data_IF_341575746910
#
_entry.id   IF_341575746910
#
_cell.length_a   1.000
_cell.length_b   1.000
_cell.length_c   1.000
_cell.angle_alpha   90.00
_cell.angle_beta   90.00
_cell.angle_gamma   90.00
#
_symmetry.space_group_name_H-M   'P 1'
#
loop_
_entity.id
_entity.type
_entity.pdbx_description
1 polymer ?
#
# COMPACT_ATOMS: atom_id res chain seq x y z
N UNK A 1 14.22 7.73 14.34
CA UNK A 1 13.25 8.25 13.14
C UNK A 1 13.34 6.53 12.41
N UNK A 2 12.19 6.39 11.89
CA UNK A 2 11.79 5.55 12.12
C UNK A 2 12.24 4.82 10.84
N UNK A 3 11.98 3.85 10.06
CA UNK A 3 12.83 2.71 9.15
C UNK A 3 11.78 2.66 7.65
N UNK A 4 12.11 3.02 6.54
CA UNK A 4 11.90 3.15 5.22
C UNK A 4 12.07 1.23 4.84
N UNK A 5 10.83 0.82 4.92
CA UNK A 5 10.50 -0.53 4.62
C UNK A 5 10.98 -0.95 3.14
N UNK A 6 11.48 -1.38 1.97
CA UNK A 6 11.49 -1.76 1.17
C UNK A 6 11.44 -3.28 0.52
N UNK A 7 10.59 -3.51 -0.53
CA UNK A 7 9.96 -4.90 -1.16
C UNK A 7 10.11 -4.67 -2.03
N UNK A 8 10.87 -5.69 -3.06
CA UNK A 8 10.65 -6.23 -4.36
C UNK A 8 9.94 -7.68 -4.56
N UNK A 9 8.80 -7.62 -5.92
CA UNK A 9 8.02 -8.41 -5.28
C UNK A 9 8.09 -8.88 -7.21
N UNK A 10 8.09 -10.03 -7.74
CA UNK A 10 7.56 -10.51 -9.05
C UNK A 10 6.44 -11.47 -9.38
N UNK A 11 5.47 -10.87 -10.06
CA UNK A 11 4.86 -12.51 -10.79
C UNK A 11 5.77 -13.00 -11.85
N UNK A 12 5.75 -14.58 -11.16
CA UNK A 12 6.35 -15.27 -12.02
C UNK A 12 5.26 -16.42 -12.01
N UNK A 13 4.43 -16.75 -12.26
CA UNK A 13 3.63 -17.78 -11.83
C UNK A 13 2.87 -18.34 -13.44
N UNK A 14 3.38 -17.65 -14.31
CA UNK A 14 2.57 -17.92 -16.03
C UNK A 14 3.60 -18.60 -16.38
N UNK A 15 2.81 -20.05 -16.98
CA UNK A 15 3.14 -21.36 -17.74
C UNK A 15 2.37 -21.81 -18.44
N UNK A 16 2.69 -22.08 -19.60
CA UNK A 16 2.42 -22.60 -21.06
C UNK A 16 3.39 -23.32 -21.97
N UNK A 17 2.60 -24.87 -22.41
CA UNK A 17 3.54 -25.05 -22.82
C UNK A 17 4.83 -26.01 -22.69
N UNK A 18 4.88 -26.61 -21.50
CA UNK A 18 6.34 -26.98 -20.75
C UNK A 18 7.10 -25.31 -19.81
N UNK A 19 6.78 -23.97 -20.46
CA UNK A 19 8.09 -23.29 -20.58
C UNK A 19 7.25 -21.67 -19.26
N UNK A 20 7.90 -21.35 -18.66
CA UNK A 20 7.96 -20.30 -17.65
C UNK A 20 8.37 -19.22 -17.98
N UNK A 21 8.24 -17.75 -17.59
CA UNK A 21 8.68 -16.71 -17.90
C UNK A 21 10.24 -16.48 -17.32
N UNK A 22 10.78 -17.65 -17.54
CA UNK A 22 12.21 -17.99 -16.96
C UNK A 22 13.70 -16.53 -17.71
N UNK A 23 13.49 -16.49 -18.82
CA UNK A 23 14.62 -15.00 -19.04
C UNK A 23 14.12 -14.07 -18.40
N UNK A 24 12.48 -13.67 -18.51
CA UNK A 24 12.21 -12.54 -17.45
C UNK A 24 12.73 -12.35 -16.19
N UNK A 25 12.35 -13.41 -15.59
CA UNK A 25 13.08 -13.70 -14.44
C UNK A 25 14.22 -13.28 -13.98
N UNK A 26 15.17 -13.89 -15.04
CA UNK A 26 16.66 -13.89 -15.28
C UNK A 26 17.12 -12.10 -15.13
N UNK A 27 16.60 -11.47 -16.16
CA UNK A 27 16.72 -10.21 -16.36
C UNK A 27 16.15 -9.45 -15.32
N UNK A 28 15.16 -9.74 -14.37
CA UNK A 28 14.41 -9.32 -13.75
C UNK A 28 16.16 -9.14 -11.78
N UNK A 29 16.09 -10.32 -12.05
CA UNK A 29 17.46 -11.11 -11.15
C UNK A 29 18.71 -9.81 -11.25
N UNK A 30 18.95 -9.74 -12.95
CA UNK A 30 20.07 -9.12 -12.94
C UNK A 30 20.56 -7.80 -13.00
N UNK A 31 18.90 -7.31 -12.77
CA UNK A 31 18.92 -5.41 -12.52
C UNK A 31 18.89 -5.36 -10.65
N UNK A 32 18.04 -6.43 -9.60
CA UNK A 32 17.55 -5.66 -8.95
C UNK A 32 18.67 -6.69 -7.92
N UNK A 33 19.61 -7.79 -7.96
CA UNK A 33 20.15 -8.12 -7.28
C UNK A 33 21.73 -7.65 -7.13
N UNK A 34 22.07 -7.12 -7.73
CA UNK A 34 23.53 -6.09 -8.28
C UNK A 34 23.18 -4.76 -6.74
N UNK A 35 21.82 -4.34 -6.38
CA UNK A 35 22.11 -3.59 -5.55
C UNK A 35 21.54 -4.42 -3.95
N UNK A 36 21.67 -5.61 -4.26
CA UNK A 36 21.86 -6.21 -2.52
C UNK A 36 20.08 -5.90 -2.10
N UNK A 37 19.33 -6.00 -3.11
CA UNK A 37 17.47 -6.53 -2.91
C UNK A 37 17.12 -7.77 -3.31
N UNK A 38 16.70 -8.68 -1.96
CA UNK A 38 16.11 -10.23 -2.62
C UNK A 38 15.01 -10.08 -3.14
N UNK A 39 14.78 -10.67 -4.22
CA UNK A 39 13.19 -10.89 -4.72
C UNK A 39 12.01 -11.98 -3.67
N UNK A 40 10.68 -11.74 -3.77
CA UNK A 40 9.90 -12.11 -3.49
C UNK A 40 9.20 -12.73 -4.65
N UNK A 41 9.48 -14.13 -5.02
CA UNK A 41 8.38 -14.95 -6.38
C UNK A 41 7.50 -15.34 -6.33
N UNK A 42 6.26 -14.71 -6.70
CA UNK A 42 4.95 -15.46 -6.84
C UNK A 42 4.97 -16.25 -8.11
N UNK A 43 4.42 -17.66 -7.76
CA UNK A 43 5.11 -18.85 -8.48
C UNK A 43 4.10 -19.90 -8.55
N UNK A 44 3.59 -20.51 -9.61
CA UNK A 44 2.32 -22.07 -9.84
C UNK A 44 3.20 -22.78 -9.59
N UNK A 45 2.69 -24.14 -8.90
CA UNK A 45 3.40 -25.40 -8.87
C UNK A 45 4.29 -26.09 -9.90
N UNK A 46 3.88 -25.20 -11.42
CA UNK A 46 4.17 -25.31 -12.50
C UNK A 46 5.39 -24.53 -12.98
N UNK A 47 5.49 -22.94 -12.30
CA UNK A 47 6.26 -22.76 -12.35
C UNK A 47 7.85 -22.92 -11.74
N UNK A 48 7.41 -22.70 -10.71
CA UNK A 48 8.67 -23.27 -9.21
C UNK A 48 8.97 -24.51 -9.85
N UNK A 49 8.12 -25.44 -10.56
CA UNK A 49 9.07 -26.59 -11.02
C UNK A 49 10.22 -26.41 -11.82
N UNK A 50 9.54 -25.74 -12.79
CA UNK A 50 10.73 -25.68 -13.79
C UNK A 50 11.64 -24.13 -13.69
N UNK A 51 11.50 -23.37 -12.89
CA UNK A 51 12.63 -22.16 -12.30
C UNK A 51 13.31 -22.96 -11.14
N UNK A 52 13.25 -24.31 -10.90
CA UNK A 52 13.50 -24.38 -9.56
C UNK A 52 15.12 -24.18 -9.29
N UNK A 53 16.01 -24.49 -10.32
CA UNK A 53 17.37 -24.18 -10.17
C UNK A 53 17.91 -22.84 -10.09
N UNK A 54 17.24 -21.83 -10.51
CA UNK A 54 17.32 -20.55 -10.49
C UNK A 54 17.18 -19.85 -8.78
N UNK A 55 15.55 -20.30 -8.62
CA UNK A 55 15.36 -20.11 -7.07
C UNK A 55 16.01 -20.32 -6.36
N UNK A 56 15.88 -21.61 -6.18
CA UNK A 56 16.97 -22.39 -5.29
C UNK A 56 18.58 -21.10 -5.22
N UNK A 57 19.16 -21.21 -6.28
CA UNK A 57 20.74 -20.52 -6.13
C UNK A 57 20.09 -18.73 -5.54
N UNK A 58 19.45 -18.25 -6.48
CA UNK A 58 19.03 -16.79 -5.35
C UNK A 58 18.73 -16.73 -4.49
N UNK A 59 17.90 -17.97 -3.77
CA UNK A 59 17.75 -17.91 -2.66
C UNK A 59 18.80 -18.24 -1.65
N UNK A 60 19.55 -18.63 -2.03
CA UNK A 60 20.95 -19.10 -1.27
C UNK A 60 21.66 -17.80 -1.56
N UNK A 61 22.25 -17.24 -2.71
CA UNK A 61 23.53 -16.31 -3.18
C UNK A 61 22.85 -14.94 -2.75
N UNK A 62 21.50 -15.11 -2.67
CA UNK A 62 20.71 -12.72 -2.41
C UNK A 62 19.81 -12.85 -1.69
N UNK A 63 18.75 -14.33 -0.80
CA UNK A 63 18.42 -14.31 -0.05
C UNK A 63 16.98 -14.13 -0.95
N UNK A 64 16.51 -14.28 -1.89
CA UNK A 64 14.85 -14.19 -2.43
C UNK A 64 13.89 -15.26 -1.78
N UNK A 65 12.80 -15.16 -1.83
CA UNK A 65 11.84 -15.96 -1.17
C UNK A 65 10.56 -16.02 -1.79
N UNK A 66 10.13 -17.32 -1.81
CA UNK A 66 8.87 -17.36 -2.85
C UNK A 66 7.47 -17.77 -2.16
N UNK A 67 7.00 -17.38 -2.84
CA UNK A 67 5.20 -16.96 -2.92
C UNK A 67 4.01 -17.71 -3.95
N UNK A 68 3.23 -18.45 -2.96
CA UNK A 68 2.19 -18.60 -4.07
C UNK A 68 1.62 -18.30 -5.11
N UNK A 69 1.46 -18.19 -6.13
CA UNK A 69 0.82 -17.48 -7.19
C UNK A 69 -0.69 -18.67 -7.64
N UNK A 70 -1.82 -18.64 -7.02
CA UNK A 70 -2.72 -19.04 -7.76
C UNK A 70 -3.24 -18.90 -9.30
N UNK A 71 -2.87 -19.36 -10.41
CA UNK A 71 -3.15 -19.29 -11.65
C UNK A 71 -4.70 -18.22 -11.92
N UNK A 72 -5.49 -19.16 -11.37
CA UNK A 72 -7.03 -18.53 -11.44
C UNK A 72 -7.36 -17.42 -10.48
N UNK A 73 -6.68 -16.96 -9.93
CA UNK A 73 -6.88 -16.17 -9.26
C UNK A 73 -6.12 -14.90 -9.23
N UNK A 74 -5.21 -14.87 -10.29
CA UNK A 74 -4.81 -13.46 -11.19
C UNK A 74 -5.55 -12.72 -11.67
N UNK A 75 -6.28 -13.11 -12.72
CA UNK A 75 -6.95 -12.51 -14.00
C UNK A 75 -8.41 -12.47 -14.13
N UNK A 76 -9.37 -13.36 -13.19
CA UNK A 76 -11.05 -13.44 -13.60
C UNK A 76 -11.75 -13.20 -12.28
N UNK A 77 -12.27 -12.84 -12.44
CA UNK A 77 -13.89 -12.59 -11.21
C UNK A 77 -13.55 -13.86 -10.56
N UNK A 78 -13.74 -14.25 -9.31
CA UNK A 78 -13.53 -15.21 -8.48
C UNK A 78 -14.64 -16.61 -9.06
N UNK A 79 -14.30 -17.24 -9.24
CA UNK A 79 -15.06 -18.71 -9.62
C UNK A 79 -15.64 -19.42 -8.03
N UNK A 80 -16.23 -18.22 -7.07
CA UNK A 80 -16.61 -18.89 -6.03
C UNK A 80 -18.14 -19.78 -5.94
N UNK A 81 -18.00 -20.41 -7.64
CA UNK A 81 -18.99 -21.14 -7.55
C UNK A 81 -18.98 -22.42 -6.58
N UNK A 82 -17.64 -22.74 -6.40
CA UNK A 82 -17.06 -23.92 -5.75
C UNK A 82 -17.58 -23.73 -4.41
N UNK A 83 -17.84 -24.64 -3.61
CA UNK A 83 -18.19 -24.93 -2.05
C UNK A 83 -16.48 -24.49 -1.73
N UNK A 84 -17.10 -23.35 -0.34
CA UNK A 84 -15.61 -23.49 0.94
C UNK A 84 -14.98 -24.38 0.65
N UNK A 85 -14.99 -25.50 1.19
CA UNK A 85 -13.91 -26.11 1.44
C UNK A 85 -13.02 -26.63 0.33
N UNK A 86 -13.47 -26.58 -0.93
CA UNK A 86 -13.16 -27.25 -1.99
C UNK A 86 -11.91 -25.81 -2.67
N UNK A 87 -12.27 -24.43 -1.98
CA UNK A 87 -11.37 -23.49 -2.63
C UNK A 87 -10.10 -23.82 -1.61
N UNK A 88 -10.42 -23.87 -0.25
CA UNK A 88 -9.67 -24.27 0.61
C UNK A 88 -8.54 -25.32 0.53
N UNK A 89 -9.13 -26.26 -0.13
CA UNK A 89 -8.03 -27.14 -0.25
C UNK A 89 -6.75 -27.18 -1.49
N UNK A 90 -7.94 -26.70 -2.61
CA UNK A 90 -7.08 -26.13 -3.49
C UNK A 90 -5.82 -25.27 -3.38
N UNK A 91 -6.16 -24.56 -2.79
CA UNK A 91 -4.93 -23.53 -2.20
C UNK A 91 -4.24 -23.90 -0.97
N UNK A 92 -4.34 -24.56 -0.51
CA UNK A 92 -3.47 -25.59 0.75
C UNK A 92 -2.22 -26.90 -0.34
N UNK A 93 -2.96 -27.40 -1.05
CA UNK A 93 -2.76 -28.13 -2.40
C UNK A 93 -1.24 -27.76 -3.26
N UNK A 94 -1.65 -26.46 -3.61
CA UNK A 94 -0.56 -25.46 -4.30
C UNK A 94 0.52 -24.69 -3.48
N UNK A 95 0.13 -24.81 -2.68
CA UNK A 95 1.57 -24.17 -1.66
C UNK A 95 2.35 -25.04 -1.85
N UNK A 96 1.74 -26.59 -1.42
CA UNK A 96 2.45 -27.63 -0.74
C UNK A 96 3.51 -28.23 -1.99
N UNK A 97 2.58 -28.34 -3.45
CA UNK A 97 2.89 -28.47 -4.44
C UNK A 97 4.06 -27.75 -4.74
N UNK A 98 3.87 -26.10 -4.38
CA UNK A 98 5.14 -25.82 -4.64
C UNK A 98 6.44 -25.87 -3.62
N UNK A 99 5.99 -26.14 -2.35
CA UNK A 99 6.76 -27.05 -1.41
C UNK A 99 7.63 -28.17 -1.79
N UNK A 100 6.87 -28.63 -2.52
CA UNK A 100 7.51 -29.74 -2.60
C UNK A 100 8.85 -29.69 -3.40
N UNK A 101 8.04 -29.11 -4.67
CA UNK A 101 9.55 -28.11 -5.84
C UNK A 101 10.79 -27.40 -5.12
N UNK A 102 10.41 -26.81 -3.92
CA UNK A 102 10.89 -26.11 -3.20
C UNK A 102 11.11 -26.06 -1.76
N UNK A 103 11.76 -27.01 -1.59
CA UNK A 103 11.78 -27.54 0.09
C UNK A 103 12.43 -26.74 0.91
N UNK A 104 13.11 -25.90 0.47
CA UNK A 104 13.67 -24.85 1.28
C UNK A 104 12.18 -23.36 1.56
N UNK A 105 11.50 -23.43 0.79
CA UNK A 105 10.31 -22.26 0.42
C UNK A 105 9.33 -22.52 1.86
N UNK A 106 9.08 -21.69 2.74
CA UNK A 106 7.72 -21.64 3.74
C UNK A 106 6.53 -21.05 3.13
N UNK A 107 6.69 -20.60 1.60
CA UNK A 107 5.36 -19.72 0.81
C UNK A 107 4.61 -19.46 2.44
N UNK A 108 4.89 -18.12 2.93
CA UNK A 108 4.07 -17.28 3.71
C UNK A 108 2.97 -16.30 2.86
N UNK A 109 3.11 -16.03 2.04
CA UNK A 109 2.54 -15.17 1.33
C UNK A 109 1.67 -16.19 -0.03
N UNK A 110 0.56 -15.49 -0.57
CA UNK A 110 -0.13 -15.86 -1.45
C UNK A 110 -0.73 -14.43 -1.98
N UNK A 111 -1.03 -14.87 -3.81
CA UNK A 111 -1.45 -13.29 -4.45
C UNK A 111 -2.43 -14.36 -5.11
N UNK A 112 -3.57 -12.93 -5.07
CA UNK A 112 -5.09 -13.60 -5.84
C UNK A 112 -5.95 -13.27 -4.80
N UNK A 113 -6.78 -12.12 -4.22
CA UNK A 113 -6.71 -11.45 -3.18
C UNK A 113 -8.61 -11.07 -2.71
N UNK A 114 -8.82 -11.45 -4.52
CA UNK A 114 -10.35 -10.82 -4.59
C UNK A 114 -11.56 -12.23 -4.23
N UNK A 115 -11.03 -13.42 -3.32
CA UNK A 115 -12.10 -14.41 -2.90
C UNK A 115 -12.48 -13.59 -1.64
N UNK A 116 -13.96 -13.06 -1.41
CA UNK A 116 -14.07 -12.74 -0.24
C UNK A 116 -13.90 -13.54 0.87
N UNK A 117 -13.78 -15.32 0.76
CA UNK A 117 -13.56 -16.02 1.57
C UNK A 117 -11.43 -15.85 1.80
N UNK A 118 -10.55 -15.18 1.27
CA UNK A 118 -9.74 -15.43 0.93
C UNK A 118 -8.50 -15.67 2.16
N UNK A 119 -9.26 -14.21 3.35
CA UNK A 119 -8.53 -14.17 4.46
C UNK A 119 -8.49 -15.43 5.23
N UNK A 120 -9.67 -15.91 5.69
CA UNK A 120 -10.38 -17.34 6.12
C UNK A 120 -9.35 -18.35 5.91
N UNK A 121 -9.26 -18.42 4.23
CA UNK A 121 -8.96 -19.45 3.45
C UNK A 121 -7.40 -19.74 3.72
N UNK A 122 -6.33 -18.53 3.78
CA UNK A 122 -5.14 -18.42 3.92
C UNK A 122 -4.82 -18.63 5.42
N UNK A 123 -5.54 -18.43 6.46
CA UNK A 123 -5.56 -18.21 7.63
C UNK A 123 -5.26 -19.99 8.36
N UNK A 124 -6.62 -20.43 7.54
CA UNK A 124 -6.78 -22.06 7.91
C UNK A 124 -4.99 -22.63 7.14
N UNK A 125 -5.18 -22.65 5.53
CA UNK A 125 -3.93 -23.16 5.28
C UNK A 125 -2.48 -22.82 5.46
N UNK A 126 -2.51 -21.77 6.98
CA UNK A 126 -1.27 -21.34 7.73
C UNK A 126 0.14 -20.49 6.57
N UNK A 127 -1.05 -19.44 5.68
CA UNK A 127 -0.37 -18.44 4.83
C UNK A 127 -0.56 -17.25 5.80
N UNK A 128 0.43 -16.54 5.72
CA UNK A 128 0.42 -15.72 6.78
C UNK A 128 0.02 -13.57 6.28
N UNK A 129 0.48 -13.80 4.51
CA UNK A 129 0.17 -12.30 3.77
C UNK A 129 -0.40 -12.69 2.68
N UNK A 130 -0.74 -11.52 2.47
CA UNK A 130 -1.79 -11.53 1.05
C UNK A 130 -0.64 -10.18 0.23
N UNK A 131 -0.62 -10.62 -1.28
CA UNK A 131 -0.30 -9.52 -2.21
C UNK A 131 -0.68 -9.39 -3.32
N UNK A 132 -1.50 -8.17 -3.42
CA UNK A 132 -1.77 -7.74 -4.61
C UNK A 132 -3.09 -6.80 -4.49
N UNK A 133 -3.31 -6.17 -3.67
CA UNK A 133 -4.24 -5.09 -2.70
C UNK A 133 -3.63 -3.95 -4.09
N UNK A 134 -4.61 -2.67 -4.11
CA UNK A 134 -4.75 -1.52 -5.22
C UNK A 134 -5.23 -0.64 -4.41
N UNK A 135 -4.83 0.07 -4.06
CA UNK A 135 -5.06 0.78 -3.20
C UNK A 135 -5.35 2.51 -4.21
N UNK A 136 -6.90 3.18 -3.59
CA UNK A 136 -7.67 4.10 -5.02
C UNK A 136 -8.11 3.41 -6.44
N UNK A 137 -7.47 2.43 -6.78
CA UNK A 137 -8.11 1.66 -7.74
C UNK A 137 -9.47 1.02 -8.02
N UNK A 138 -10.20 1.06 -8.96
CA UNK A 138 -11.50 0.81 -9.94
C UNK A 138 -11.53 0.72 -10.81
N UNK A 139 -11.83 -0.51 -11.40
CA UNK A 139 -12.39 -1.24 -12.12
C UNK A 139 -10.79 -1.34 -13.47
N UNK A 140 -9.72 -1.30 -13.02
CA UNK A 140 -8.80 -2.15 -13.48
C UNK A 140 -8.23 -3.66 -13.14
N UNK A 141 -8.57 -4.50 -14.28
CA UNK A 141 -8.35 -5.61 -14.65
C UNK A 141 -9.49 -6.84 -13.67
N UNK A 142 -10.71 -5.88 -13.85
CA UNK A 142 -11.78 -6.19 -13.11
C UNK A 142 -11.62 -6.52 -11.40
N UNK A 143 -10.56 -5.43 -10.73
CA UNK A 143 -10.53 -5.28 -9.32
C UNK A 143 -10.49 -3.64 -8.94
N UNK A 144 -11.48 -3.64 -7.94
CA UNK A 144 -11.84 -2.27 -6.94
C UNK A 144 -11.46 -2.34 -5.63
N UNK A 145 -10.70 -1.64 -5.17
CA UNK A 145 -10.09 -2.21 -3.83
C UNK A 145 -10.10 -0.66 -3.25
N UNK A 146 -10.92 0.54 -4.29
CA UNK A 146 -10.98 1.21 -3.47
C UNK A 146 -11.39 1.35 -1.98
N UNK A 147 -10.53 2.10 -1.09
CA UNK A 147 -11.34 2.09 0.32
C UNK A 147 -10.47 1.50 0.80
N UNK A 148 -9.70 0.83 0.63
CA UNK A 148 -8.72 0.13 1.88
C UNK A 148 -7.53 0.81 2.34
N UNK A 149 -6.75 0.40 2.96
CA UNK A 149 -5.90 1.10 3.38
C UNK A 149 -4.31 0.94 3.00
N UNK A 150 -3.60 2.12 2.86
CA UNK A 150 -2.82 1.55 2.08
C UNK A 150 -1.31 1.16 2.55
N UNK A 151 -0.48 0.95 1.96
CA UNK A 151 1.04 0.17 2.19
C UNK A 151 0.10 -1.53 2.90
N UNK A 152 0.80 -1.76 4.54
CA UNK A 152 0.20 -2.84 4.89
C UNK A 152 -0.48 -3.11 6.38
N UNK A 153 -1.56 -3.82 6.27
CA UNK A 153 -2.90 -3.89 7.31
C UNK A 153 -2.95 -5.34 7.68
N UNK A 154 -3.44 -5.56 8.66
CA UNK A 154 -4.06 -6.46 9.47
C UNK A 154 -5.17 -6.61 8.65
N UNK A 155 -6.02 -7.66 7.28
CA UNK A 155 -6.89 -7.85 6.63
C UNK A 155 -7.88 -8.56 7.39
N UNK A 156 -9.56 -7.90 7.67
CA UNK A 156 -10.93 -8.44 8.05
C UNK A 156 -10.68 -9.87 7.67
N UNK A 157 -11.51 -10.68 8.53
CA UNK A 157 -11.67 -11.99 7.59
C UNK A 157 -12.79 -11.83 7.05
N UNK A 158 -13.94 -11.19 7.13
CA UNK A 158 -15.43 -11.22 6.91
C UNK A 158 -15.17 -10.36 5.83
N UNK A 159 -14.12 -9.08 5.58
CA UNK A 159 -14.03 -7.97 4.83
C UNK A 159 -12.44 -7.39 4.78
N UNK A 160 -11.90 -8.19 3.60
CA UNK A 160 -10.31 -8.09 3.00
C UNK A 160 -10.38 -6.33 2.99
N UNK A 161 -11.28 -5.71 2.55
CA UNK A 161 -10.43 -4.16 1.76
C UNK A 161 -10.53 -3.20 3.68
N UNK A 162 -10.86 -3.91 4.35
CA UNK A 162 -10.53 -2.91 6.05
C UNK A 162 -9.74 -3.42 7.05
N UNK A 163 -9.41 -3.02 7.78
CA UNK A 163 -7.95 -3.54 8.89
C UNK A 163 -9.18 -4.56 9.79
N UNK A 164 -8.61 -5.46 10.43
CA UNK A 164 -8.85 -6.42 11.57
C UNK A 164 -8.72 -5.48 13.13
N UNK A 165 -9.67 -5.85 14.07
CA UNK A 165 -9.48 -5.44 15.46
C UNK A 165 -8.29 -6.31 16.05
N UNK A 166 -7.40 -7.02 15.39
CA UNK A 166 -6.40 -7.42 15.88
C UNK A 166 -5.17 -8.12 14.66
N UNK A 167 -4.40 -8.96 15.26
CA UNK A 167 -3.56 -9.14 14.30
C UNK A 167 -4.36 -10.66 13.26
N UNK A 168 -4.08 -10.90 11.93
CA UNK A 168 -4.79 -11.43 10.96
C UNK A 168 -3.49 -11.50 9.87
N UNK A 169 -4.08 -12.17 8.82
CA UNK A 169 -3.44 -11.88 7.47
C UNK A 169 -2.77 -10.70 7.03
N UNK A 170 -1.91 -10.18 7.04
CA UNK A 170 -0.79 -9.38 6.53
C UNK A 170 -0.78 -9.33 4.88
N UNK A 171 -1.92 -7.63 4.68
CA UNK A 171 -1.91 -7.53 3.36
C UNK A 171 -0.74 -6.65 3.09
N UNK A 172 -0.27 -6.73 1.45
CA UNK A 172 0.51 -6.01 0.68
C UNK A 172 0.08 -5.34 -0.68
N UNK A 173 0.56 -4.30 -0.49
CA UNK A 173 0.04 -3.62 -2.65
C UNK A 173 0.40 -4.56 -3.28
N UNK A 174 -0.27 -4.57 -4.32
CA UNK A 174 0.31 -4.87 -5.26
C UNK A 174 1.49 -3.85 -5.71
N UNK A 175 1.52 -2.86 -5.95
CA UNK A 175 2.48 -1.76 -6.28
C UNK A 175 2.39 -0.65 -5.52
N UNK A 176 3.23 0.54 -4.99
CA UNK A 176 3.42 1.40 -4.23
C UNK A 176 2.51 2.28 -4.98
N UNK A 177 2.29 3.19 -4.17
CA UNK A 177 1.24 4.35 -5.29
C UNK A 177 1.71 5.82 -4.63
N UNK A 178 1.48 6.95 -5.73
CA UNK A 178 1.78 8.10 -5.03
C UNK A 178 0.12 8.66 -4.39
N UNK A 179 0.32 8.83 -3.15
CA UNK A 179 -0.86 8.85 -2.27
C UNK A 179 -1.42 9.98 -2.66
N UNK A 180 -0.97 11.00 -2.56
CA UNK A 180 -1.37 12.99 -3.29
C UNK A 180 -2.22 12.32 -4.43
N UNK A 181 -1.39 12.31 -5.56
CA UNK A 181 -1.76 11.83 -6.70
C UNK A 181 -2.82 11.31 -7.16
N UNK A 182 -3.00 10.18 -6.84
CA UNK A 182 -3.91 8.49 -6.50
C UNK A 182 -4.99 9.42 -6.01
N UNK A 183 -5.09 9.75 -4.90
CA UNK A 183 -6.38 10.18 -4.50
C UNK A 183 -6.92 11.50 -5.00
N UNK A 184 -6.25 12.59 -5.53
CA UNK A 184 -6.81 14.07 -6.22
C UNK A 184 -7.84 13.24 -7.67
N UNK A 185 -6.61 12.77 -8.49
CA UNK A 185 -6.95 12.29 -9.71
C UNK A 185 -8.21 11.48 -9.87
N UNK A 186 -8.25 10.28 -8.72
CA UNK A 186 -9.07 9.10 -8.79
C UNK A 186 -8.26 8.01 -9.92
N UNK A 187 -7.31 8.88 -10.27
CA UNK A 187 -5.94 7.12 -11.59
C UNK A 187 -5.01 6.86 -10.52
N UNK A 188 -5.26 5.77 -9.83
CA UNK A 188 -4.08 4.96 -9.34
C UNK A 188 -3.03 4.33 -9.83
N UNK A 189 -3.55 3.67 -10.86
CA UNK A 189 -2.54 3.58 -12.33
C UNK A 189 -1.54 3.52 -12.35
N UNK A 190 -2.09 5.00 -12.97
CA UNK A 190 -0.74 5.76 -13.58
C UNK A 190 0.07 6.40 -12.30
N UNK A 191 -0.37 6.88 -11.35
CA UNK A 191 0.72 7.24 -9.91
C UNK A 191 0.94 6.34 -8.96
N UNK A 192 1.88 5.65 -9.98
CA UNK A 192 2.69 4.11 -9.34
C UNK A 192 3.77 3.97 -9.25
N UNK A 193 4.32 2.74 -9.19
CA UNK A 193 6.11 2.07 -8.75
C UNK A 193 5.78 1.18 -10.12
N UNK A 194 4.63 1.04 -10.84
CA UNK A 194 4.92 0.32 -11.72
C UNK A 194 5.76 0.73 -13.61
N UNK A 195 6.73 0.18 -13.27
CA UNK A 195 7.53 0.65 -14.77
C UNK A 195 6.18 1.12 -15.93
N UNK A 196 5.80 0.01 -16.77
CA UNK A 196 5.03 -0.15 -17.26
C UNK A 196 3.78 1.04 -17.48
N UNK A 197 2.86 1.40 -16.15
CA UNK A 197 1.97 2.29 -16.32
C UNK A 197 2.75 3.93 -16.30
N UNK A 198 3.99 3.97 -15.93
CA UNK A 198 4.23 5.29 -15.41
C UNK A 198 5.09 5.79 -17.14
N UNK A 199 5.39 4.76 -17.57
CA UNK A 199 6.02 4.90 -18.71
C UNK A 199 5.03 5.14 -19.87
N UNK A 200 4.19 4.24 -20.29
CA UNK A 200 2.73 4.38 -20.86
C UNK A 200 2.23 5.77 -20.72
N UNK A 201 2.10 6.38 -19.26
CA UNK A 201 1.50 7.31 -19.19
C UNK A 201 2.46 8.91 -19.38
N UNK A 202 3.86 8.10 -19.71
CA UNK A 202 4.91 9.31 -20.14
C UNK A 202 5.40 9.97 -18.82
N UNK A 203 4.93 9.42 -17.50
CA UNK A 203 5.14 10.68 -16.49
C UNK A 203 6.46 10.05 -16.16
N UNK A 204 7.53 8.89 -16.26
CA UNK A 204 8.92 8.36 -16.42
C UNK A 204 9.60 7.95 -17.79
N UNK A 205 10.42 8.00 -18.20
CA UNK A 205 11.04 7.43 -19.24
C UNK A 205 12.34 6.92 -19.00
N UNK A 206 12.61 6.08 -19.45
CA UNK A 206 14.17 5.50 -19.53
C UNK A 206 15.13 5.94 -18.52
N UNK A 207 15.68 7.11 -18.51
CA UNK A 207 16.72 7.59 -17.20
C UNK A 207 15.90 8.95 -16.86
N UNK A 208 14.55 9.09 -17.41
CA UNK A 208 13.96 10.28 -16.63
C UNK A 208 13.48 9.36 -15.44
N UNK A 209 13.67 9.13 -14.23
CA UNK A 209 12.70 8.53 -12.95
C UNK A 209 12.55 9.76 -11.82
N UNK A 210 12.68 10.96 -12.26
CA UNK A 210 12.28 12.02 -11.40
C UNK A 210 11.16 12.09 -10.60
N UNK A 211 9.95 11.93 -11.35
CA UNK A 211 8.77 11.60 -10.74
C UNK A 211 8.86 10.56 -9.30
N UNK A 212 9.46 9.31 -10.22
CA UNK A 212 9.48 8.27 -8.95
C UNK A 212 10.56 8.52 -7.81
N UNK A 213 11.62 9.23 -8.19
CA UNK A 213 12.17 9.72 -7.03
C UNK A 213 11.53 10.80 -5.93
N UNK A 214 11.06 11.93 -6.53
CA UNK A 214 9.93 12.65 -5.43
C UNK A 214 8.71 11.64 -4.91
N UNK A 215 8.73 10.64 -5.50
CA UNK A 215 6.99 9.61 -4.96
C UNK A 215 8.11 9.22 -3.85
N UNK A 216 9.19 8.28 -4.07
CA UNK A 216 10.08 7.54 -2.71
C UNK A 216 10.12 8.70 -1.61
N UNK A 217 10.84 10.12 -2.23
CA UNK A 217 11.41 11.22 -0.74
C UNK A 217 9.96 11.28 -0.04
N UNK A 218 8.95 11.18 -0.64
CA UNK A 218 7.58 10.93 -0.11
C UNK A 218 7.34 10.00 1.10
N UNK A 219 7.41 8.97 0.33
CA UNK A 219 7.37 7.65 1.64
C UNK A 219 8.92 8.16 3.11
N UNK A 220 9.51 8.45 2.11
CA UNK A 220 11.03 8.53 3.27
C UNK A 220 11.18 9.70 3.99
N UNK A 221 10.23 10.47 3.90
CA UNK A 221 10.46 11.51 4.55
C UNK A 221 9.49 11.02 6.04
N UNK A 222 8.19 10.56 5.55
CA UNK A 222 6.86 10.06 6.90
C UNK A 222 8.18 8.97 7.44
N UNK A 223 8.78 8.89 7.92
CA UNK A 223 9.36 7.65 8.79
C UNK A 223 9.75 8.78 9.77
N UNK A 224 9.71 10.36 9.49
CA UNK A 224 10.06 11.07 10.84
C UNK A 224 8.51 10.74 11.60
N UNK A 225 7.51 10.53 11.35
CA UNK A 225 6.13 10.83 11.96
C UNK A 225 6.02 8.64 12.29
N UNK A 226 6.41 7.80 11.67
CA UNK A 226 5.88 6.51 11.54
C UNK A 226 7.03 5.95 11.85
N UNK A 227 6.54 4.70 12.60
CA UNK A 227 7.86 3.56 13.27
C UNK A 227 8.79 3.04 11.88
N UNK A 228 7.52 1.84 10.91
CA UNK A 228 7.76 1.78 10.11
C UNK A 228 7.12 2.65 8.70
N UNK A 229 7.62 2.87 7.22
CA UNK A 229 6.98 3.10 6.17
C UNK A 229 7.21 1.61 4.99
N UNK A 230 6.35 0.93 4.41
CA UNK A 230 6.36 0.47 3.50
C UNK A 230 5.91 0.64 2.71
N UNK A 231 6.91 0.14 1.68
CA UNK A 231 6.91 0.47 -0.07
C UNK A 231 7.00 -0.79 -0.49
N UNK A 232 6.11 -1.82 -1.38
CA UNK A 232 6.35 -2.58 -2.20
C UNK A 232 6.17 -2.07 -3.53
N UNK A 233 7.49 -2.25 -4.22
CA UNK A 233 7.63 -2.07 -5.80
C UNK A 233 7.56 -4.19 -6.47
N UNK A 234 6.90 -3.75 -7.40
CA UNK A 234 6.73 -4.71 -8.68
C UNK A 234 7.12 -4.83 -9.81
N UNK A 235 7.32 -6.01 -10.58
CA UNK A 235 7.37 -6.13 -11.83
C UNK A 235 7.25 -7.43 -12.35
N UNK A 236 6.64 -7.78 -13.09
CA UNK A 236 5.75 -9.10 -13.70
C UNK A 236 6.92 -9.93 -14.32
N UNK A 237 7.44 -10.67 -14.33
CA UNK A 237 8.24 -11.72 -14.94
C UNK A 237 7.76 -11.78 -16.58
N UNK A 238 6.74 -12.05 -16.90
CA UNK A 238 6.13 -12.08 -18.30
C UNK A 238 5.98 -11.02 -18.94
N UNK A 239 6.12 -9.73 -18.31
CA UNK A 239 5.95 -8.33 -18.91
C UNK A 239 7.50 -8.07 -18.98
N UNK A 240 8.88 -9.33 -18.98
CA UNK A 240 10.10 -8.96 -18.90
C UNK A 240 10.96 -9.74 -20.16
N UNK A 241 10.26 -10.05 -20.55
CA UNK A 241 10.34 -11.04 -21.71
C UNK A 241 9.42 -11.17 -22.64
N UNK A 242 9.87 -11.47 -24.10
CA UNK A 242 8.99 -12.27 -25.27
C UNK A 242 9.04 -13.52 -25.89
N UNK A 243 8.08 -14.19 -25.42
CA UNK A 243 8.30 -15.83 -25.50
C UNK A 243 6.35 -16.26 -25.77
N UNK A 244 6.39 -17.20 -26.67
CA UNK A 244 5.12 -18.11 -27.17
C UNK A 244 4.44 -18.43 -26.39
N UNK A 245 3.07 -17.46 -25.51
CA UNK A 245 2.45 -17.51 -24.70
C UNK A 245 2.42 -15.78 -23.71
N UNK A 246 2.92 -15.37 -23.81
CA UNK A 246 3.05 -13.76 -23.35
C UNK A 246 3.89 -12.91 -23.74
N UNK A 247 3.33 -11.87 -24.62
CA UNK A 247 3.74 -11.00 -25.41
C UNK A 247 3.29 -9.73 -25.30
N UNK A 248 3.21 -9.72 -24.07
CA UNK A 248 2.84 -8.23 -23.56
C UNK A 248 3.36 -6.69 -23.97
N UNK A 249 4.55 -6.81 -24.26
CA UNK A 249 5.62 -5.34 -24.13
C UNK A 249 6.47 -5.42 -25.69
N UNK A 250 7.12 -4.77 -26.08
CA UNK A 250 8.19 -4.85 -27.26
C UNK A 250 9.58 -5.15 -26.28
N UNK A 251 10.33 -5.08 -27.12
CA UNK A 251 12.03 -5.37 -26.83
C UNK A 251 12.37 -3.69 -26.10
N UNK A 252 11.96 -2.61 -26.80
CA UNK A 252 12.08 -1.44 -26.18
C UNK A 252 11.36 -1.19 -24.45
N UNK A 253 10.60 -1.34 -24.38
CA UNK A 253 9.80 -1.63 -23.76
C UNK A 253 10.01 -2.41 -22.21
N UNK A 254 11.01 -3.43 -22.21
CA UNK A 254 11.11 -4.40 -21.77
C UNK A 254 12.50 -3.80 -20.84
N UNK A 255 13.58 -3.12 -21.76
CA UNK A 255 14.49 -2.69 -21.48
C UNK A 255 14.91 -1.29 -21.10
N UNK A 256 13.44 -0.43 -21.25
CA UNK A 256 13.05 1.31 -20.26
C UNK A 256 13.09 0.35 -19.56
N UNK A 257 11.72 -0.56 -18.57
CA UNK A 257 11.97 -0.66 -17.46
C UNK A 257 12.57 -1.44 -16.69
N UNK A 258 13.88 -1.96 -17.15
CA UNK A 258 15.11 -2.57 -16.93
C UNK A 258 15.48 -1.38 -15.89
N UNK A 259 15.99 -0.25 -16.95
CA UNK A 259 16.42 1.07 -16.87
C UNK A 259 16.10 1.56 -15.92
N UNK A 260 14.59 1.98 -15.68
CA UNK A 260 13.64 2.63 -14.68
C UNK A 260 13.89 2.21 -13.72
N UNK A 261 14.08 0.74 -13.60
CA UNK A 261 14.07 0.03 -12.10
C UNK A 261 15.30 -0.02 -11.36
N UNK A 262 16.35 -0.31 -12.34
CA UNK A 262 17.98 -0.10 -12.11
C UNK A 262 18.06 1.23 -11.19
N UNK A 263 18.11 2.68 -12.00
CA UNK A 263 17.71 3.85 -11.79
C UNK A 263 17.36 3.95 -10.29
N UNK A 264 15.85 3.66 -10.34
CA UNK A 264 14.74 3.61 -9.39
C UNK A 264 15.95 2.67 -7.95
N UNK A 265 15.86 1.50 -7.96
CA UNK A 265 16.24 1.19 -6.35
C UNK A 265 17.52 1.70 -6.44
N UNK A 266 18.81 1.92 -7.01
CA UNK A 266 19.75 2.27 -6.88
C UNK A 266 19.73 3.92 -6.21
N UNK A 267 18.66 4.34 -6.31
CA UNK A 267 18.37 5.49 -5.87
C UNK A 267 17.60 5.57 -4.12
N UNK A 268 17.17 4.37 -4.24
CA UNK A 268 16.28 4.49 -2.94
C UNK A 268 17.28 3.62 -1.88
N UNK A 269 18.36 2.44 -2.83
CA UNK A 269 18.74 1.59 -1.42
C UNK A 269 20.05 2.28 -0.62
N UNK A 270 20.09 3.27 -0.47
CA UNK A 270 21.08 3.76 0.53
C UNK A 270 20.39 4.18 2.06
N UNK A 271 19.11 4.34 1.59
CA UNK A 271 18.08 4.82 2.71
C UNK A 271 17.06 3.99 3.14
N UNK A 272 17.14 2.74 2.60
CA UNK A 272 15.76 1.59 2.71
C UNK A 272 16.39 0.46 3.63
N UNK A 273 15.98 0.15 4.48
CA UNK A 273 16.09 -1.22 5.05
C UNK A 273 15.05 -2.75 4.56
N UNK A 274 16.12 -3.20 3.20
CA UNK A 274 15.55 -4.39 2.49
C UNK A 274 14.84 -5.40 2.83
N UNK A 275 13.93 -5.67 2.79
CA UNK A 275 13.00 -7.22 3.31
C UNK A 275 11.95 -8.14 1.93
N UNK A 276 12.03 -9.21 1.85
CA UNK A 276 11.15 -10.25 1.27
C UNK A 276 9.68 -9.72 2.14
N UNK A 277 8.97 -9.81 1.16
CA UNK A 277 7.54 -10.11 1.63
C UNK A 277 7.29 -11.04 3.24
N UNK A 278 8.06 -12.25 3.41
CA UNK A 278 7.98 -13.13 4.62
C UNK A 278 8.68 -12.22 5.56
N UNK A 279 10.02 -11.55 5.27
CA UNK A 279 10.74 -10.74 6.10
C UNK A 279 9.47 -9.73 6.68
N UNK A 280 8.67 -9.38 6.07
CA UNK A 280 8.03 -8.14 6.38
C UNK A 280 6.52 -8.23 7.13
N UNK A 281 6.62 -9.94 7.30
CA UNK A 281 4.98 -10.35 8.09
C UNK A 281 5.68 -10.64 9.07
N UNK A 282 7.09 -10.99 9.32
CA UNK A 282 7.60 -11.58 10.49
C UNK A 282 7.98 -9.80 11.62
N UNK A 283 8.64 -9.04 10.65
CA UNK A 283 8.51 -7.27 11.38
C UNK A 283 7.32 -6.81 11.95
N UNK A 284 6.34 -7.10 10.61
CA UNK A 284 4.69 -7.21 11.55
C UNK A 284 4.07 -7.07 12.46
N UNK A 285 4.15 -8.67 12.92
CA UNK A 285 3.68 -9.61 13.95
C UNK A 285 4.78 -9.15 14.88
N UNK A 286 5.77 -9.22 14.71
CA UNK A 286 6.75 -8.91 16.06
C UNK A 286 6.77 -7.60 16.67
N UNK A 287 5.98 -6.34 16.00
CA UNK A 287 6.01 -4.77 16.36
C UNK A 287 4.65 -4.48 16.85
N UNK A 288 3.65 -5.45 16.07
CA UNK A 288 2.13 -4.85 16.02
C UNK A 288 1.48 -5.87 16.27
N UNK A 289 0.28 -5.59 17.42
CA UNK A 289 -0.76 -6.76 17.69
C UNK A 289 -2.10 -6.38 17.31
N UNK A 290 -2.16 -5.06 16.15
CA UNK A 290 -3.61 -4.56 15.28
C UNK A 290 -2.21 -3.98 14.31
N UNK A 291 -3.10 -3.12 12.99
CA UNK A 291 -2.63 -2.15 12.23
C UNK A 291 -2.77 -1.18 13.18
N UNK A 292 -0.92 -0.66 12.63
CA UNK A 292 -0.53 0.61 13.45
C UNK A 292 -1.60 2.20 12.49
N UNK A 293 -1.51 2.91 13.42
CA UNK A 293 -1.67 4.60 13.24
C UNK A 293 -0.64 4.76 11.80
N UNK A 294 -1.08 5.28 10.68
CA UNK A 294 -0.08 5.46 9.70
C UNK A 294 -0.92 6.66 9.24
N UNK A 295 0.63 8.14 9.50
CA UNK A 295 0.74 9.37 9.11
C UNK A 295 1.44 9.55 7.61
N UNK A 296 1.33 10.17 6.65
CA UNK A 296 1.62 10.31 5.48
C UNK A 296 0.86 11.77 5.36
N UNK A 297 2.03 12.36 5.32
CA UNK A 297 2.16 14.16 5.03
C UNK A 297 2.93 14.25 3.58
N UNK A 298 1.67 14.48 2.32
CA UNK A 298 2.10 14.07 0.89
C UNK A 298 2.23 15.75 0.09
N UNK A 299 3.56 16.14 -0.60
CA UNK A 299 3.47 16.86 -1.33
C UNK A 299 3.54 16.89 -2.86
N UNK A 300 3.05 17.88 -3.96
CA UNK A 300 3.01 17.52 -5.33
C UNK A 300 4.58 17.19 -5.62
N UNK A 301 4.98 16.19 -5.84
CA UNK A 301 5.67 15.37 -6.99
C UNK A 301 5.70 16.39 -8.38
N UNK A 302 6.21 17.73 -8.90
CA UNK A 302 6.64 17.85 -10.21
C UNK A 302 6.56 17.09 -11.23
N UNK A 303 5.41 16.68 -12.17
CA UNK A 303 5.71 16.21 -13.69
C UNK A 303 6.24 16.97 -14.32
N UNK A 304 7.55 15.71 -15.19
CA UNK A 304 8.63 16.16 -16.24
C UNK A 304 7.32 16.86 -17.50
N UNK A 305 6.31 16.42 -17.56
CA UNK A 305 5.74 16.75 -18.47
C UNK A 305 4.10 16.35 -18.61
N UNK A 306 3.69 17.06 -18.97
CA UNK A 306 1.79 16.54 -19.07
C UNK A 306 1.55 15.02 -19.47
N UNK A 307 1.05 14.18 -18.43
CA UNK A 307 0.73 13.07 -19.01
C UNK A 307 -0.09 12.54 -20.50
N UNK A 308 0.30 11.60 -21.15
CA UNK A 308 -0.41 11.28 -22.18
C UNK A 308 -1.73 11.00 -22.47
N UNK A 309 -2.37 12.36 -22.94
CA UNK A 309 -3.64 12.27 -23.15
C UNK A 309 -4.59 10.81 -23.38
N UNK A 310 -3.74 10.09 -24.15
CA UNK A 310 -4.39 8.70 -24.86
C UNK A 310 -4.63 7.54 -23.57
N UNK A 311 -3.54 8.04 -22.46
CA UNK A 311 -3.89 7.24 -21.09
C UNK A 311 -4.20 7.61 -19.81
N UNK A 312 -4.11 9.04 -19.92
CA UNK A 312 -4.84 9.75 -18.75
C UNK A 312 -6.45 10.07 -19.18
N UNK A 313 -6.88 10.39 -20.22
CA UNK A 313 -7.86 10.73 -20.42
C UNK A 313 -8.64 11.96 -20.33
N UNK A 314 -9.20 12.33 -19.30
CA UNK A 314 -10.06 13.01 -18.88
C UNK A 314 -9.63 13.05 -16.76
N UNK A 315 -8.61 12.49 -16.60
CA UNK A 315 -8.10 12.81 -15.11
C UNK A 315 -7.27 14.04 -14.82
N UNK A 316 -7.84 14.53 -13.88
CA UNK A 316 -6.90 16.05 -13.17
C UNK A 316 -5.34 15.70 -12.90
N UNK A 317 -4.44 16.45 -13.62
CA UNK A 317 -3.36 15.99 -13.90
C UNK A 317 -2.52 17.01 -12.61
N UNK A 318 -2.91 17.73 -11.58
CA UNK A 318 -2.53 18.41 -10.57
C UNK A 318 -1.95 20.00 -11.51
N UNK A 319 -0.76 20.37 -10.48
CA UNK A 319 -0.87 20.29 -9.13
C UNK A 319 -1.76 20.23 -8.05
N UNK A 320 -1.25 19.14 -7.20
CA UNK A 320 -2.39 19.02 -6.32
C UNK A 320 -2.05 19.89 -4.80
N UNK A 321 -2.89 20.49 -4.05
CA UNK A 321 -2.22 20.82 -2.62
C UNK A 321 -1.61 19.97 -1.69
N UNK A 322 -1.09 19.95 -1.14
CA UNK A 322 -0.38 19.35 0.19
C UNK A 322 -1.26 18.78 1.01
N UNK A 323 -1.51 17.15 1.09
CA UNK A 323 -2.42 16.60 1.66
C UNK A 323 -1.71 15.71 2.84
N UNK A 324 -2.40 15.82 3.70
CA UNK A 324 -1.97 14.96 5.07
C UNK A 324 -3.06 13.64 5.02
N UNK A 325 -2.61 12.64 4.94
CA UNK A 325 -3.36 10.88 5.03
C UNK A 325 -2.92 10.55 6.15
N UNK A 326 -4.19 10.38 6.65
CA UNK A 326 -4.05 8.90 8.04
C UNK A 326 -5.00 8.19 7.89
N UNK A 327 -4.61 6.95 8.23
CA UNK A 327 -5.20 5.56 8.64
C UNK A 327 -4.46 4.70 9.79
N UNK A 328 -5.96 4.50 10.67
CA UNK A 328 -6.01 3.67 11.56
C UNK A 328 -6.29 1.89 11.12
N UNK A 329 -6.69 1.72 11.95
CA UNK A 329 -7.75 0.16 11.61
C UNK A 329 -9.19 0.83 11.86
N UNK A 330 -9.66 2.06 12.63
CA UNK A 330 -11.24 2.13 12.52
C UNK A 330 -11.27 3.40 11.28
N UNK A 331 -10.61 3.82 10.80
CA UNK A 331 -10.65 5.19 9.59
C UNK A 331 -9.52 5.00 8.75
N UNK A 332 -10.24 6.15 7.67
CA UNK A 332 -9.07 6.05 6.49
C UNK A 332 -9.24 8.13 6.71
N UNK A 333 -8.46 8.64 6.72
CA UNK A 333 -9.07 10.44 6.42
C UNK A 333 -8.23 10.96 5.56
N UNK A 334 -8.26 12.33 4.99
CA UNK A 334 -7.28 13.03 3.96
C UNK A 334 -7.50 14.24 4.52
N UNK A 335 -7.38 15.05 4.83
CA UNK A 335 -7.10 16.17 5.08
C UNK A 335 -5.92 17.30 4.24
N UNK A 336 -6.72 18.30 2.91
CA UNK A 336 -6.33 19.36 2.28
C UNK A 336 -5.99 20.31 2.44
N UNK A 337 -4.49 20.87 2.62
CA UNK A 337 -3.84 22.17 3.54
C UNK A 337 -4.96 22.93 3.73
N UNK A 338 -5.10 23.68 4.89
CA UNK A 338 -5.86 25.01 5.50
C UNK A 338 -7.29 24.26 5.58
N UNK A 339 -7.49 22.94 5.54
CA UNK A 339 -8.74 22.25 5.99
C UNK A 339 -8.83 21.59 7.62
N UNK A 340 -9.56 22.00 8.25
CA UNK A 340 -9.66 21.64 9.88
C UNK A 340 -10.43 20.04 10.00
N UNK A 341 -11.31 19.83 9.23
CA UNK A 341 -12.09 18.33 9.07
C UNK A 341 -11.64 18.13 7.85
N UNK A 342 -11.29 16.66 7.62
CA UNK A 342 -11.28 16.00 6.40
C UNK A 342 -12.30 15.95 5.55
N UNK A 343 -11.35 16.17 3.98
CA UNK A 343 -12.13 16.30 2.84
C UNK A 343 -13.23 14.73 2.59
N UNK A 344 -12.67 13.63 3.21
CA UNK A 344 -12.61 11.94 2.64
C UNK A 344 -12.30 11.78 4.26
N UNK A 345 -13.76 11.04 4.50
CA UNK A 345 -13.34 10.12 5.75
C UNK A 345 -14.04 8.90 5.71
N UNK A 346 -13.40 7.77 5.16
CA UNK A 346 -13.51 6.12 5.13
C UNK A 346 -13.87 5.53 6.88
N UNK A 347 -15.00 5.45 7.43
CA UNK A 347 -15.26 4.58 8.13
C UNK A 347 -15.40 3.37 8.10
N UNK A 348 -14.32 2.50 8.52
CA UNK A 348 -14.23 1.00 8.38
C UNK A 348 -15.68 0.22 9.33
N UNK A 349 -16.55 1.10 10.06
CA UNK A 349 -17.69 0.18 10.95
C UNK A 349 -18.68 0.31 10.13
N UNK A 350 -18.32 0.66 8.60
CA UNK A 350 -19.72 0.94 7.80
C UNK A 350 -19.07 -0.19 6.76
N UNK A 351 -20.18 -0.59 6.30
CA UNK A 351 -19.71 -1.99 5.26
C UNK A 351 -19.56 -1.00 3.68
N UNK A 352 -18.53 -1.83 3.00
CA UNK A 352 -18.24 -1.62 1.72
C UNK A 352 -19.28 -2.35 0.87
N UNK A 353 -19.52 -0.98 0.16
CA UNK A 353 -20.45 -0.51 -0.61
C UNK A 353 -19.77 -0.10 -2.41
N UNK A 354 -20.19 -0.51 -3.04
CA UNK A 354 -19.32 0.36 -4.76
C UNK A 354 -20.03 1.51 -4.69
N UNK A 355 -19.41 2.39 -5.09
CA UNK A 355 -19.09 4.16 -5.08
C UNK A 355 -19.12 4.97 -3.98
N UNK A 356 -19.72 4.22 -2.72
CA UNK A 356 -19.08 4.62 -1.36
C UNK A 356 -17.68 4.82 -0.96
N UNK A 357 -17.39 2.90 -1.06
CA UNK A 357 -16.05 3.16 -0.18
C UNK A 357 -15.61 3.43 1.10
N UNK A 358 -16.48 2.72 1.72
CA UNK A 358 -16.90 2.79 3.31
C UNK A 358 -16.53 4.67 4.10
N UNK A 359 -16.89 5.15 2.67
CA UNK A 359 -17.23 6.78 2.60
C UNK A 359 -18.14 7.78 3.49
N UNK A 360 -17.75 8.27 4.30
CA UNK A 360 -19.28 9.20 5.38
C UNK A 360 -19.52 10.44 4.30
N UNK A 361 -20.61 9.87 3.86
CA UNK A 361 -21.23 11.08 2.93
C UNK A 361 -21.67 12.25 3.27
N UNK A 362 -21.66 12.33 4.86
CA UNK A 362 -21.49 13.64 5.34
C UNK A 362 -20.48 13.63 6.55
N UNK A 363 -19.50 14.73 6.65
CA UNK A 363 -18.26 14.96 7.61
C UNK A 363 -18.55 15.97 7.77
N UNK A 364 -19.06 16.15 9.14
CA UNK A 364 -19.26 17.46 10.02
C UNK A 364 -18.32 18.53 10.01
N UNK A 365 -18.80 19.89 10.38
CA UNK A 365 -17.68 21.04 10.11
C UNK A 365 -16.98 20.96 11.64
N UNK A 366 -15.82 21.11 11.46
CA UNK A 366 -15.59 22.15 12.71
C UNK A 366 -15.16 23.57 13.37
N UNK A 367 -15.64 23.59 14.20
CA UNK A 367 -15.88 25.47 15.00
C UNK A 367 -14.77 25.63 16.04
N UNK A 368 -14.49 26.59 16.14
CA UNK A 368 -13.58 27.42 16.70
C UNK A 368 -14.76 27.51 18.13
N UNK A 369 -14.71 27.10 19.44
CA UNK A 369 -15.52 27.97 20.39
C UNK A 369 -14.32 28.94 21.17
N UNK A 370 -12.90 28.63 21.33
CA UNK A 370 -12.09 29.51 22.39
C UNK A 370 -10.80 29.18 21.91
N UNK A 371 -10.23 29.98 21.57
CA UNK A 371 -8.06 29.92 21.74
C UNK A 371 -8.11 30.75 22.99
N UNK A 372 -6.57 30.49 23.65
CA UNK A 372 -6.40 30.80 24.63
C UNK A 372 -5.04 31.02 24.68
N UNK A 373 -4.09 31.49 24.75
CA UNK A 373 -2.68 31.88 24.35
C UNK A 373 -2.14 32.18 25.76
N UNK A 374 -1.32 31.45 26.15
CA UNK A 374 -0.15 31.73 27.69
C UNK A 374 1.18 31.69 26.95
N UNK A 375 2.19 32.17 27.89
CA UNK A 375 3.71 32.23 27.21
C UNK A 375 4.32 30.58 27.10
N UNK A 376 3.50 29.43 28.12
CA UNK A 376 4.34 28.40 27.62
C UNK A 376 2.59 27.04 27.83
N UNK A 377 1.51 27.36 27.17
CA UNK A 377 0.36 26.98 27.29
C UNK A 377 -0.16 27.22 26.36
N UNK A 378 -1.25 26.77 25.72
CA UNK A 378 -2.15 26.93 24.82
C UNK A 378 -3.73 25.93 24.95
N UNK A 379 -4.51 26.77 24.92
CA UNK A 379 -5.75 25.95 25.09
C UNK A 379 -7.03 25.97 23.62
N UNK A 380 -6.88 25.12 23.54
CA UNK A 380 -8.14 25.44 22.02
C UNK A 380 -9.51 24.26 22.34
N UNK A 381 -10.16 24.79 22.43
CA UNK A 381 -12.30 24.20 22.52
C UNK A 381 -12.31 24.24 20.87
N UNK A 382 -12.43 23.22 20.83
CA UNK A 382 -13.53 22.74 19.27
C UNK A 382 -15.07 22.37 19.62
N UNK A 383 -15.54 22.37 19.11
CA UNK A 383 -17.29 22.52 18.90
C UNK A 383 -16.92 21.39 17.08
N UNK A 384 -17.88 20.35 17.35
CA UNK A 384 -18.33 19.14 15.95
C UNK A 384 -19.73 19.27 16.20
N UNK A 385 -20.60 19.03 15.28
CA UNK A 385 -22.03 18.96 15.25
C UNK A 385 -22.13 17.78 14.68
N UNK A 386 -22.62 16.31 15.43
CA UNK A 386 -21.95 14.99 14.16
C UNK A 386 -23.59 14.48 14.14
N UNK A 387 -23.81 13.81 13.17
CA UNK A 387 -25.37 13.65 12.59
C UNK A 387 -25.35 11.78 13.14
N UNK A 388 -24.37 11.27 13.39
CA UNK A 388 -24.29 10.19 14.13
C UNK A 388 -23.01 9.70 14.80
N UNK A 389 -22.63 8.88 15.44
CA UNK A 389 -21.38 8.21 16.26
C UNK A 389 -20.61 8.06 14.71
N UNK A 390 -19.66 8.93 14.68
CA UNK A 390 -18.14 8.05 13.74
C UNK A 390 -17.09 8.23 14.06
N UNK A 391 -15.79 7.80 14.12
CA UNK A 391 -14.59 7.52 13.34
C UNK A 391 -14.36 9.28 13.09
N UNK A 392 -13.55 10.21 13.46
CA UNK A 392 -13.19 11.15 12.96
C UNK A 392 -11.60 12.20 13.93
N UNK A 393 -11.24 12.97 12.75
CA UNK A 393 -9.92 13.60 13.11
C UNK A 393 -10.18 15.17 12.66
N UNK A 394 -9.32 15.74 13.52
CA UNK A 394 -8.87 17.22 13.47
C UNK A 394 -7.32 17.61 12.96
N UNK A 395 -7.21 18.39 12.12
CA UNK A 395 -6.35 19.11 12.09
C UNK A 395 -5.70 20.68 12.17
N UNK A 396 -5.22 20.39 12.88
CA UNK A 396 -4.73 22.32 13.04
C UNK A 396 -3.53 22.52 12.22
N UNK A 397 -4.02 22.80 10.89
CA UNK A 397 -2.43 23.60 10.39
C UNK A 397 -1.65 25.07 10.97
N UNK A 398 -0.33 24.19 11.52
CA UNK A 398 0.69 25.22 11.89
C UNK A 398 1.89 24.45 12.07
N UNK A 399 2.47 25.56 13.02
CA UNK A 399 3.98 24.89 13.62
C UNK A 399 3.56 24.86 15.15
N UNK A 400 3.79 23.53 15.58
CA UNK A 400 3.28 23.24 17.04
C UNK A 400 4.89 22.74 17.80
N UNK A 401 6.07 22.98 16.91
CA UNK A 401 7.04 22.01 17.42
C UNK A 401 6.81 22.60 18.81
N UNK A 402 6.92 23.57 19.13
CA UNK A 402 7.35 23.96 20.74
C UNK A 402 6.36 23.67 21.73
N UNK A 403 5.32 23.09 21.13
CA UNK A 403 4.57 22.22 22.42
C UNK A 403 4.63 20.56 22.40
N UNK A 404 3.96 20.08 23.22
CA UNK A 404 3.55 19.04 23.19
C UNK A 404 2.17 18.78 24.01
N UNK A 405 1.39 17.71 22.94
CA UNK A 405 -0.10 17.70 23.73
C UNK A 405 -0.22 17.22 25.24
N UNK A 406 -0.87 18.21 26.13
CA UNK A 406 -1.01 18.08 27.23
C UNK A 406 -2.64 17.35 27.16
N UNK A 407 -2.93 17.96 28.23
CA UNK A 407 -4.48 17.89 29.13
C UNK A 407 -5.62 17.47 27.52
N UNK A 408 -5.77 16.41 26.80
CA UNK A 408 -6.79 16.41 26.08
C UNK A 408 -7.88 14.72 26.01
N UNK A 409 -8.93 15.30 26.90
CA UNK A 409 -9.93 14.09 27.14
C UNK A 409 -10.51 13.79 25.70
N UNK A 410 -10.49 12.01 26.29
CA UNK A 410 -11.85 11.58 25.36
C UNK A 410 -10.64 11.08 23.98
N UNK A 411 -9.12 12.02 23.84
CA UNK A 411 -8.37 11.91 23.05
C UNK A 411 -7.69 10.50 22.43
N UNK A 412 -8.33 9.38 21.27
CA UNK A 412 -7.22 8.32 21.12
C UNK A 412 -6.38 8.54 20.71
N UNK A 413 -5.66 9.56 19.99
CA UNK A 413 -4.69 9.68 19.16
C UNK A 413 -3.87 10.82 19.42
N UNK A 414 -3.02 11.25 19.09
CA UNK A 414 -2.64 13.03 18.88
C UNK A 414 -1.04 12.90 18.37
N UNK A 415 -0.80 13.66 17.46
CA UNK A 415 0.30 13.68 16.75
C UNK A 415 0.53 15.18 16.58
N UNK A 416 2.01 15.73 16.53
CA UNK A 416 2.63 16.85 15.89
C UNK A 416 3.11 16.89 15.63
N UNK A 417 2.74 17.04 14.08
CA UNK A 417 3.93 17.06 12.76
C UNK A 417 4.58 18.39 12.83
N UNK A 418 5.98 18.28 13.73
CA UNK A 418 6.83 19.34 13.24
C UNK A 418 6.78 20.18 12.15
N UNK A 419 6.65 21.94 12.32
CA UNK A 419 6.35 22.83 11.35
C UNK A 419 5.09 22.61 10.33
N UNK A 420 4.63 21.51 10.32
CA UNK A 420 3.64 20.91 9.71
C UNK A 420 2.14 21.10 9.99
N UNK A 421 1.57 20.74 11.38
CA UNK A 421 0.65 20.59 11.41
C UNK A 421 0.04 19.67 13.04
N UNK A 422 -0.83 19.88 14.07
CA UNK A 422 -1.45 18.75 14.87
C UNK A 422 -2.36 18.36 14.70
N UNK A 423 -2.49 16.60 14.80
CA UNK A 423 -3.62 15.88 14.31
C UNK A 423 -4.00 15.45 15.36
N UNK A 424 -5.45 15.52 15.77
CA UNK A 424 -6.25 15.17 16.84
C UNK A 424 -6.80 14.08 16.70
N UNK A 425 -7.21 12.33 16.78
CA UNK A 425 -8.12 11.39 16.69
C UNK A 425 -9.41 11.17 18.14
N UNK A 426 -10.46 11.82 17.57
CA UNK A 426 -11.55 11.27 18.33
C UNK A 426 -13.00 10.40 17.73
N UNK A 427 -13.72 9.63 18.61
CA UNK A 427 -14.47 9.63 18.20
C UNK A 427 -15.46 10.46 18.44
N UNK A 428 -16.57 10.80 17.11
CA UNK A 428 -17.43 11.38 17.63
C UNK A 428 -18.91 10.26 18.15
N UNK A 429 -19.79 11.01 19.01
CA UNK A 429 -21.20 10.72 19.24
C UNK A 429 -21.88 11.35 18.52
N UNK A 430 -23.24 11.11 18.33
CA UNK A 430 -24.11 11.48 18.37
C UNK A 430 -24.84 12.84 18.57
N UNK A 431 -24.61 13.92 17.00
CA UNK A 431 -25.56 15.24 18.42
C UNK A 431 -23.82 16.13 18.85
N UNK A 432 -24.27 17.10 19.85
CA UNK A 432 -22.80 17.96 20.21
C UNK A 432 -21.92 17.29 20.48
N UNK A 433 -20.55 17.47 20.21
CA UNK A 433 -19.18 17.28 20.62
C UNK A 433 -18.64 18.66 20.66
N UNK A 434 -17.75 18.22 22.22
CA UNK A 434 -16.84 19.23 22.65
C UNK A 434 -15.70 18.66 23.00
N UNK A 435 -14.91 19.34 22.61
CA UNK A 435 -13.35 18.86 22.78
C UNK A 435 -12.37 20.18 23.19
N UNK A 436 -11.77 19.57 24.48
CA UNK A 436 -10.57 20.51 25.11
C UNK A 436 -9.10 20.11 24.93
N UNK A 437 -8.31 20.89 24.35
CA UNK A 437 -6.95 20.26 24.14
C UNK A 437 -5.96 21.50 24.80
N UNK A 438 -5.43 21.00 25.48
CA UNK A 438 -3.95 21.74 26.53
C UNK A 438 -2.79 21.40 25.52
N UNK A 439 -2.04 22.59 25.04
CA UNK A 439 -0.83 22.21 24.89
C UNK A 439 0.13 23.06 25.89
N UNK A 440 1.16 21.96 26.42
CA UNK A 440 2.38 22.45 27.04
C UNK A 440 3.83 22.89 26.52
N UNK A 441 4.47 23.90 26.77
CA UNK A 441 5.50 24.27 26.00
C UNK A 441 6.41 22.90 26.52
N UNK A 442 7.63 22.39 25.85
CA UNK A 442 8.59 21.53 25.53
C UNK A 442 9.83 21.81 26.17
#
# INVERSE_FOLDING_TARGET
MGDFIYSFVSIASRYKNEVTALKGMRLLADVVHPHGVPITWLVSPESARAAAPELTRWHHDFGDDVAVAPQELSITTVDTSQAYPARRDRLARLRDEVRLALPWAECLVASGHTDPDIVRMCEEVGIQGMWGLCWEQIDVDDITDRGCPWGSYYMHPDDRLRPADGRSLLSFEWTARDLLKSFHSGYASMYSTDPNDVARSGICSWGNIDYWKGLADNYIRNTRYNQHVFMVQQQESHEMEIADGWRCYTEEDIREAAVMLDAFIGYIRSRAVVKTLPEVIRLYHDCYDSTPASYMLWEDTPLPRRPNSDYNWSSCVGPFPKTFLFCDRDAQMMFVDGKVEPVCLRNYDRPWSYGEFYAEPVIPRVSLVRESKFTWRREIELYVNAPKAMPYGIVLWNDYSLYQIGNAPDLIEGKILPHELMFLRYDLKAGENRFFIELTGK
#
